data_IF_675535632800
#
_entry.id   IF_675535632800
#
_cell.length_a   1.000
_cell.length_b   1.000
_cell.length_c   1.000
_cell.angle_alpha   90.00
_cell.angle_beta   90.00
_cell.angle_gamma   90.00
#
_symmetry.space_group_name_H-M   'P 1'
#
loop_
_entity.id
_entity.type
_entity.pdbx_description
1 polymer ?
#
# COMPACT_ATOMS: atom_id res chain seq x y z
N UNK A 1 18.24 -13.04 0.23
CA UNK A 1 16.93 -11.39 -0.36
C UNK A 1 18.27 -11.83 -1.69
N UNK A 2 17.50 -11.71 -3.06
CA UNK A 2 17.75 -11.63 -4.79
C UNK A 2 18.31 -9.42 -4.55
N UNK A 3 18.95 -8.97 -5.35
CA UNK A 3 19.05 -7.84 -5.16
C UNK A 3 17.73 -6.89 -5.70
N UNK A 4 16.94 -7.34 -5.79
CA UNK A 4 15.78 -6.84 -6.71
C UNK A 4 14.84 -6.40 -5.44
N UNK A 5 15.29 -7.65 -4.79
CA UNK A 5 14.13 -7.44 -3.39
C UNK A 5 14.66 -6.92 -2.20
N UNK A 6 15.77 -6.68 -2.49
CA UNK A 6 16.55 -5.14 -1.48
C UNK A 6 16.18 -4.32 -2.12
N UNK A 7 16.33 -3.77 -3.26
CA UNK A 7 16.00 -2.65 -4.04
C UNK A 7 14.59 -1.79 -3.22
N UNK A 8 13.91 -3.16 -3.78
CA UNK A 8 11.80 -2.70 -4.03
C UNK A 8 11.94 -2.48 -1.73
N UNK A 9 12.32 -3.26 -0.77
CA UNK A 9 12.41 -2.77 0.50
C UNK A 9 13.09 -1.33 0.94
N UNK A 10 14.25 -1.30 0.00
CA UNK A 10 14.95 0.57 0.57
C UNK A 10 13.55 1.43 -0.05
N UNK A 11 13.19 1.11 -1.86
CA UNK A 11 12.64 1.86 -2.30
C UNK A 11 11.56 2.30 -1.00
N UNK A 12 10.52 1.52 -0.56
CA UNK A 12 9.60 1.50 0.14
C UNK A 12 9.77 2.17 1.02
N UNK A 13 10.62 1.85 1.84
CA UNK A 13 11.27 2.56 3.29
C UNK A 13 11.81 4.09 3.05
N UNK A 14 12.24 4.50 1.34
CA UNK A 14 12.37 5.71 1.30
C UNK A 14 11.29 6.78 1.08
N UNK A 15 10.21 5.71 0.61
CA UNK A 15 9.61 6.43 -0.22
C UNK A 15 7.97 7.12 1.11
N UNK A 16 8.30 6.35 2.18
CA UNK A 16 7.61 6.20 3.57
C UNK A 16 7.93 7.21 4.40
N UNK A 17 9.47 7.41 4.47
CA UNK A 17 9.72 8.38 5.29
C UNK A 17 9.66 9.84 4.14
N UNK A 18 10.09 9.87 3.25
CA UNK A 18 9.39 10.99 2.21
C UNK A 18 8.32 11.68 2.18
N UNK A 19 7.29 10.67 2.37
CA UNK A 19 5.95 10.69 2.44
C UNK A 19 6.02 11.29 3.97
N UNK A 20 6.16 10.77 5.27
CA UNK A 20 6.33 11.45 6.46
C UNK A 20 6.69 12.86 6.59
N UNK A 21 7.83 13.44 6.46
CA UNK A 21 8.16 14.37 6.13
C UNK A 21 7.40 15.12 5.31
N UNK A 22 6.33 14.55 4.57
CA UNK A 22 6.12 15.69 3.38
C UNK A 22 4.45 15.78 3.79
N UNK A 23 3.96 15.00 4.64
CA UNK A 23 2.53 14.70 4.70
C UNK A 23 1.67 16.03 4.71
N UNK A 24 2.60 16.79 5.75
CA UNK A 24 1.62 17.91 6.25
C UNK A 24 1.12 19.12 5.52
N UNK A 25 1.91 19.02 3.95
CA UNK A 25 1.59 19.42 2.64
C UNK A 25 1.75 18.93 1.73
N UNK A 26 0.69 17.56 1.90
CA UNK A 26 0.35 17.14 0.31
C UNK A 26 -1.23 17.39 0.30
N UNK A 27 -1.49 17.87 -1.12
CA UNK A 27 -2.80 17.95 -1.03
C UNK A 27 -3.66 16.25 -1.01
N UNK A 28 -4.84 16.01 -0.75
CA UNK A 28 -5.89 15.58 -0.87
C UNK A 28 -5.23 13.91 -2.17
N UNK A 29 -4.99 14.56 -3.75
CA UNK A 29 -3.84 13.75 -4.37
C UNK A 29 -3.35 13.10 -4.52
N UNK A 30 -2.48 13.73 -4.05
CA UNK A 30 -1.34 13.71 -3.50
C UNK A 30 -0.91 12.27 -2.35
N UNK A 31 -1.32 13.08 -1.43
CA UNK A 31 -2.16 11.77 -0.56
C UNK A 31 -2.03 10.33 -0.72
N UNK A 32 -2.96 10.47 -1.26
CA UNK A 32 -3.78 9.22 -2.45
C UNK A 32 -2.95 8.56 -3.26
N UNK A 33 -2.03 9.64 -3.73
CA UNK A 33 -0.84 8.62 -4.60
C UNK A 33 0.32 7.99 -3.65
N UNK A 34 1.28 8.93 -2.97
CA UNK A 34 1.89 8.89 -2.37
C UNK A 34 2.22 8.05 -1.14
N UNK A 35 0.79 8.53 -0.38
CA UNK A 35 0.48 7.35 0.82
C UNK A 35 -0.48 6.35 0.82
N UNK A 36 -0.65 6.18 -0.26
CA UNK A 36 -1.83 4.88 -0.29
C UNK A 36 -1.19 4.24 -1.33
N UNK A 37 -0.97 4.77 -2.65
CA UNK A 37 -0.80 3.65 -3.51
C UNK A 37 0.01 3.25 -3.98
N UNK A 38 1.27 3.82 -3.74
CA UNK A 38 2.65 4.03 -4.35
C UNK A 38 2.86 2.93 -3.17
N UNK A 39 2.99 3.16 -1.76
CA UNK A 39 3.48 2.34 -0.70
C UNK A 39 2.42 1.08 -0.87
N UNK A 40 1.47 0.69 -1.47
CA UNK A 40 0.34 -0.63 -1.40
C UNK A 40 1.41 -1.32 -2.81
N UNK A 41 1.58 -0.75 -3.78
CA UNK A 41 2.34 -1.47 -4.91
C UNK A 41 3.48 -1.96 -4.75
N UNK A 42 4.21 -1.04 -4.02
CA UNK A 42 5.64 -1.52 -3.49
C UNK A 42 5.85 -2.74 -2.31
N UNK A 43 4.85 -2.74 -0.98
CA UNK A 43 4.87 -3.42 -0.33
C UNK A 43 4.18 -5.10 -0.82
N UNK A 44 3.21 -4.92 -2.16
CA UNK A 44 2.51 -5.74 -2.80
C UNK A 44 3.72 -6.55 -3.49
N UNK A 45 4.40 -5.69 -4.39
CA UNK A 45 6.02 -6.34 -5.03
C UNK A 45 6.21 -6.85 -4.60
N UNK A 46 6.89 -6.64 -3.18
CA UNK A 46 8.31 -6.56 -2.05
C UNK A 46 7.29 -8.53 -1.91
N UNK A 47 6.55 -8.27 -1.32
CA UNK A 47 5.47 -9.24 -0.44
C UNK A 47 5.10 -10.63 -1.44
N UNK A 48 4.86 -10.14 -2.46
CA UNK A 48 3.94 -11.33 -3.38
C UNK A 48 4.82 -11.96 -4.43
N UNK A 49 6.49 -11.75 -4.46
CA UNK A 49 7.46 -11.83 -4.97
C UNK A 49 7.96 -13.06 -4.04
N UNK A 50 8.23 -12.54 -2.77
CA UNK A 50 8.25 -13.34 -1.39
C UNK A 50 7.42 -14.71 -1.35
N UNK A 51 6.22 -14.05 -1.57
CA UNK A 51 5.38 -15.23 -1.44
C UNK A 51 4.88 -16.29 -2.82
N UNK A 52 5.37 -16.05 -3.75
CA UNK A 52 5.75 -16.94 -5.12
C UNK A 52 6.48 -17.90 -4.49
N UNK A 53 7.94 -17.49 -3.89
CA UNK A 53 8.73 -18.60 -3.94
C UNK A 53 9.19 -19.37 -2.24
N UNK A 54 7.83 -19.07 -1.49
CA UNK A 54 7.72 -19.60 -0.37
C UNK A 54 6.88 -21.03 -0.15
N UNK A 55 6.90 -22.10 0.51
CA UNK A 55 5.48 -22.92 1.00
C UNK A 55 4.32 -21.85 1.68
N UNK A 56 4.76 -21.39 2.20
CA UNK A 56 3.89 -21.09 3.52
C UNK A 56 2.82 -19.48 2.59
N UNK A 57 2.65 -18.92 1.54
CA UNK A 57 2.46 -17.80 0.72
C UNK A 57 0.72 -17.80 1.22
N UNK A 58 0.34 -18.29 1.89
CA UNK A 58 -1.16 -17.91 2.56
C UNK A 58 -0.90 -17.16 3.92
N UNK A 59 0.24 -17.27 4.50
CA UNK A 59 0.52 -16.61 5.80
C UNK A 59 1.16 -14.67 5.16
N UNK A 60 2.14 -14.84 4.17
CA UNK A 60 2.63 -13.68 3.44
C UNK A 60 1.48 -12.73 3.52
N UNK A 61 0.58 -13.09 2.72
CA UNK A 61 -0.41 -12.73 2.15
C UNK A 61 -1.35 -12.01 3.17
N UNK A 62 -1.51 -12.44 4.23
CA UNK A 62 -1.67 -11.65 5.61
C UNK A 62 -1.27 -11.03 6.01
N UNK A 63 -0.10 -11.35 6.19
CA UNK A 63 1.01 -10.42 6.81
C UNK A 63 1.19 -8.96 6.11
N UNK A 64 1.48 -9.16 4.75
CA UNK A 64 1.23 -8.11 4.08
C UNK A 64 -0.35 -7.18 4.35
N UNK A 65 -1.19 -7.90 3.94
CA UNK A 65 -2.35 -6.90 4.80
C UNK A 65 -2.27 -6.15 6.57
N UNK A 66 -1.86 -7.22 7.17
CA UNK A 66 -1.76 -6.11 8.41
C UNK A 66 -0.94 -5.14 8.56
N UNK A 67 0.64 -5.09 8.21
CA UNK A 67 1.32 -3.84 7.79
C UNK A 67 0.63 -3.24 6.77
N UNK A 68 0.31 -3.06 6.01
CA UNK A 68 -0.28 -1.99 5.31
C UNK A 68 -1.43 -1.12 6.32
N UNK A 69 -2.23 -1.99 6.74
CA UNK A 69 -3.53 -1.76 7.17
C UNK A 69 -2.61 -1.00 8.59
N UNK A 70 -1.79 -1.52 9.28
CA UNK A 70 -0.91 -1.01 10.47
C UNK A 70 -0.22 0.73 9.64
N UNK A 71 0.08 0.52 8.59
CA UNK A 71 0.89 1.46 7.94
C UNK A 71 -0.20 2.38 7.74
N UNK A 72 -1.35 2.29 6.74
CA UNK A 72 -2.46 2.98 7.05
C UNK A 72 -3.10 3.84 8.39
N UNK A 73 -3.10 3.00 9.34
CA UNK A 73 -3.59 3.40 10.76
C UNK A 73 -2.71 4.60 11.36
N UNK A 74 -1.22 4.47 11.18
CA UNK A 74 -0.03 5.16 11.36
C UNK A 74 -0.46 6.43 10.70
N UNK A 75 -0.31 6.44 9.70
CA UNK A 75 -0.38 7.35 8.71
C UNK A 75 -1.95 8.26 9.04
N UNK A 76 -2.74 7.94 9.08
CA UNK A 76 -4.05 8.75 9.21
C UNK A 76 -4.04 9.32 10.67
N UNK A 77 -3.75 8.68 11.58
CA UNK A 77 -3.61 9.15 13.05
C UNK A 77 -2.45 10.33 13.18
N UNK A 78 -1.34 10.41 12.31
CA UNK A 78 -0.22 11.34 12.29
C UNK A 78 -0.43 12.83 11.72
N UNK A 79 -1.41 12.57 10.45
CA UNK A 79 -1.94 13.47 9.92
C UNK A 79 -3.55 13.11 9.68
N UNK A 80 -4.52 13.70 10.52
CA UNK A 80 -5.75 13.63 10.15
C UNK A 80 -6.04 14.00 8.65
N UNK A 81 -7.29 13.50 7.92
CA UNK A 81 -7.35 13.93 6.52
C UNK A 81 -7.95 15.02 6.84
N UNK A 82 -8.47 16.10 7.57
CA UNK A 82 -9.01 17.26 7.99
C UNK A 82 -7.59 18.49 7.31
N UNK A 83 -6.38 17.79 8.17
CA UNK A 83 -4.51 18.65 7.64
C UNK A 83 -4.95 18.53 5.98
N UNK A 84 -4.62 17.06 5.39
CA UNK A 84 -5.19 17.35 3.76
C UNK A 84 -5.90 17.73 3.40
N UNK A 85 -7.63 17.91 3.62
CA UNK A 85 -8.56 18.75 3.10
C UNK A 85 -8.53 20.08 3.13
N UNK A 86 -7.49 21.01 4.50
CA UNK A 86 -6.88 22.24 4.56
C UNK A 86 -6.61 22.33 3.49
N UNK A 87 -5.29 21.75 2.80
CA UNK A 87 -4.59 22.10 1.88
C UNK A 87 -5.13 22.33 0.56
N UNK A 88 -6.10 21.13 0.01
CA UNK A 88 -6.99 21.69 -1.39
C UNK A 88 -7.83 22.72 -1.23
N UNK A 89 -7.28 23.63 -2.25
CA UNK A 89 -8.25 24.78 -2.06
C UNK A 89 -9.44 24.88 -3.40
N UNK A 90 -10.59 23.87 -3.06
CA UNK A 90 -11.48 23.83 -4.01
C UNK A 90 -13.10 23.63 -3.27
N UNK A 91 -13.50 24.01 -2.62
CA UNK A 91 -15.17 24.67 -2.46
C UNK A 91 -16.12 23.27 -1.78
N UNK A 92 -16.57 23.54 -0.80
CA UNK A 92 -17.37 23.33 -0.18
C UNK A 92 -18.68 22.53 -0.55
N UNK A 93 -18.45 21.42 -1.59
CA UNK A 93 -19.79 21.08 -2.29
C UNK A 93 -19.71 19.92 -2.17
N UNK A 94 -20.38 19.08 -1.05
CA UNK A 94 -20.94 17.68 -1.10
C UNK A 94 -20.05 16.33 -0.95
N UNK A 95 -18.67 16.27 -1.60
CA UNK A 95 -17.74 15.06 -1.90
C UNK A 95 -17.19 14.82 -0.25
N UNK A 96 -17.26 15.55 0.68
CA UNK A 96 -15.55 15.73 1.79
C UNK A 96 -16.68 15.25 2.60
N UNK A 97 -17.66 14.85 2.89
CA UNK A 97 -18.32 14.22 4.45
C UNK A 97 -18.29 13.11 4.52
N UNK A 98 -17.30 12.25 3.36
CA UNK A 98 -16.63 10.51 3.40
C UNK A 98 -15.18 10.73 4.73
N UNK A 99 -15.18 11.22 5.35
CA UNK A 99 -13.98 11.18 6.02
C UNK A 99 -13.93 11.79 7.98
N UNK A 100 -15.07 12.17 8.05
CA UNK A 100 -15.57 12.60 9.68
C UNK A 100 -15.48 11.01 11.03
N UNK A 101 -15.29 10.25 9.89
CA UNK A 101 -15.43 8.90 10.83
C UNK A 101 -14.54 7.88 9.91
N UNK A 102 -13.36 7.97 9.79
CA UNK A 102 -13.01 6.37 9.99
C UNK A 102 -13.11 5.32 10.72
N UNK A 103 -13.73 4.70 10.08
CA UNK A 103 -14.50 3.50 10.96
C UNK A 103 -13.73 2.76 10.74
N UNK A 104 -13.52 1.48 11.69
CA UNK A 104 -12.56 0.02 11.81
C UNK A 104 -12.71 -0.64 10.24
N UNK A 105 -13.84 -0.50 9.62
CA UNK A 105 -14.20 -0.85 7.95
C UNK A 105 -13.35 -0.55 7.15
N UNK A 106 -12.99 0.89 7.19
CA UNK A 106 -11.93 1.46 6.32
C UNK A 106 -10.52 0.61 6.15
N UNK A 107 -10.07 0.43 7.82
CA UNK A 107 -9.06 -0.12 7.95
C UNK A 107 -9.23 -2.17 7.89
N UNK A 108 -10.17 -2.07 7.46
CA UNK A 108 -10.58 -4.15 6.99
C UNK A 108 -10.44 -3.63 5.80
N UNK A 109 -10.94 -2.47 4.69
CA UNK A 109 -10.72 -2.42 3.19
C UNK A 109 -9.56 -2.05 3.12
N UNK A 110 -8.45 -1.42 3.62
CA UNK A 110 -6.79 -1.86 3.49
C UNK A 110 -6.46 -3.20 3.30
N UNK A 111 -6.84 -3.19 4.26
CA UNK A 111 -6.38 -5.17 4.63
C UNK A 111 -6.41 -5.93 3.63
N UNK A 112 -7.85 -6.40 3.24
CA UNK A 112 -8.25 -6.93 2.30
C UNK A 112 -7.97 -6.22 1.14
N UNK A 113 -7.60 -5.33 0.66
CA UNK A 113 -6.98 -4.94 -0.81
C UNK A 113 -5.49 -5.06 -0.94
N UNK A 114 -5.06 -4.93 -0.02
CA UNK A 114 -3.70 -5.22 -0.11
C UNK A 114 -3.50 -6.84 0.04
N UNK A 115 -3.99 -7.40 0.36
CA UNK A 115 -4.30 -8.88 0.21
C UNK A 115 -4.20 -9.94 -1.35
N UNK A 116 -5.65 -8.98 -1.64
CA UNK A 116 -6.17 -9.04 -3.06
C UNK A 116 -4.85 -8.75 -4.45
N UNK A 117 -3.74 -7.51 -3.71
CA UNK A 117 -3.11 -6.87 -4.86
C UNK A 117 -1.97 -7.84 -4.71
N UNK A 118 -1.39 -8.33 -3.25
CA UNK A 118 -0.21 -9.24 -2.86
C UNK A 118 -0.58 -10.60 -3.90
N UNK A 119 -1.58 -11.07 -3.66
CA UNK A 119 -2.28 -11.88 -4.32
C UNK A 119 -2.06 -12.49 -6.00
N UNK A 120 -2.47 -11.36 -6.47
CA UNK A 120 -2.48 -10.86 -7.46
C UNK A 120 -0.49 -11.01 -8.31
N UNK A 121 0.28 -9.90 -7.19
CA UNK A 121 1.47 -10.06 -7.94
C UNK A 121 2.10 -11.29 -8.01
N UNK A 122 1.63 -12.05 -6.79
CA UNK A 122 2.00 -13.40 -6.77
C UNK A 122 1.86 -14.56 -8.23
N UNK A 123 0.58 -14.48 -8.36
CA UNK A 123 0.13 -15.03 -9.81
C UNK A 123 0.49 -14.85 -10.75
N UNK A 124 0.70 -13.38 -11.02
CA UNK A 124 1.94 -12.91 -11.90
C UNK A 124 3.20 -13.63 -11.94
N UNK A 125 3.74 -13.36 -10.73
CA UNK A 125 5.54 -13.60 -11.27
C UNK A 125 5.87 -14.87 -11.10
N UNK A 126 4.41 -15.97 -10.96
CA UNK A 126 4.33 -17.48 -11.11
C UNK A 126 3.87 -17.73 -12.81
N UNK A 127 3.16 -16.98 -13.01
CA UNK A 127 2.97 -17.55 -14.56
C UNK A 127 4.06 -16.89 -15.57
N UNK A 128 4.71 -15.55 -15.05
CA UNK A 128 6.03 -15.11 -15.78
C UNK A 128 7.01 -15.86 -16.14
N UNK A 129 7.31 -17.01 -14.32
CA UNK A 129 8.56 -17.53 -14.14
C UNK A 129 8.27 -18.85 -14.76
N UNK A 130 6.51 -19.26 -15.47
CA UNK A 130 6.34 -20.93 -16.23
C UNK A 130 6.54 -20.15 -17.46
N UNK A 131 6.51 -19.13 -17.66
CA UNK A 131 6.65 -18.87 -19.69
C UNK A 131 8.33 -19.27 -19.51
N UNK A 132 9.26 -18.34 -18.63
CA UNK A 132 9.95 -18.33 -19.20
C UNK A 132 10.64 -19.66 -18.75
N UNK A 133 10.17 -20.68 -18.40
CA UNK A 133 10.58 -21.71 -18.32
C UNK A 133 10.26 -22.76 -19.58
N UNK A 134 9.33 -22.48 -20.24
CA UNK A 134 8.68 -22.83 -21.43
C UNK A 134 7.94 -24.18 -20.58
N UNK A 135 7.11 -23.88 -19.89
CA UNK A 135 6.07 -24.94 -19.31
C UNK A 135 5.09 -24.54 -19.48
N UNK A 136 4.60 -24.46 -20.73
CA UNK A 136 2.93 -23.71 -20.74
C UNK A 136 3.04 -24.40 -21.92
#
# INVERSE_FOLDING_TARGET
>A
MKKLDFFLLISGILEMVVCFYLLNKLTIFQFMFFAQILPSLLLALFMGRIASQMKKKWMLLVLSGIVYAGLMYILIKYTPMSTIEANTVQSASSVFEFNKNIQFGSYVGFFIQEIFLTAFVMLMVKVFNKIKLGAF
#
